data_IF_377705914109
#
_entry.id   IF_377705914109
#
_cell.length_a   1.000
_cell.length_b   1.000
_cell.length_c   1.000
_cell.angle_alpha   90.00
_cell.angle_beta   90.00
_cell.angle_gamma   90.00
#
_symmetry.space_group_name_H-M   'P 1'
#
loop_
_entity.id
_entity.type
_entity.pdbx_description
1 polymer ?
#
# COMPACT_ATOMS: atom_id res chain seq x y z
N UNK A 1 -0.97 -7.10 -3.17
CA UNK A 1 0.50 -6.85 -4.04
C UNK A 1 0.73 -6.18 -4.52
N UNK A 2 2.29 -5.96 -4.92
CA UNK A 2 2.99 -5.09 -5.71
C UNK A 2 3.44 -5.28 -6.53
N UNK A 3 3.82 -5.05 -7.75
CA UNK A 3 4.03 -5.61 -8.84
C UNK A 3 4.58 -4.45 -9.87
N UNK A 4 5.77 -5.01 -10.72
CA UNK A 4 6.60 -3.88 -11.52
C UNK A 4 7.01 -4.24 -12.73
N UNK A 5 6.77 -4.34 -13.93
CA UNK A 5 7.00 -4.90 -15.21
C UNK A 5 6.57 -6.21 -15.05
N UNK A 6 5.65 -7.25 -14.85
CA UNK A 6 4.72 -7.79 -14.93
C UNK A 6 5.63 -8.99 -13.90
N UNK A 7 6.34 -8.93 -13.61
CA UNK A 7 7.07 -9.56 -11.74
C UNK A 7 6.39 -9.07 -11.16
N UNK A 8 5.96 -9.93 -9.66
CA UNK A 8 5.79 -9.85 -7.92
C UNK A 8 7.02 -8.87 -7.60
N UNK A 9 6.85 -8.23 -7.02
CA UNK A 9 7.64 -7.92 -6.16
C UNK A 9 8.00 -7.74 -4.58
N UNK A 10 6.82 -7.89 -4.45
CA UNK A 10 6.33 -8.00 -2.95
C UNK A 10 4.88 -8.35 -2.92
N UNK A 11 4.63 -9.72 -2.05
CA UNK A 11 3.36 -10.05 -1.40
C UNK A 11 3.64 -9.70 0.30
N UNK A 12 1.87 -9.31 0.49
CA UNK A 12 1.33 -8.48 1.70
C UNK A 12 0.47 -8.92 2.69
N UNK A 13 0.54 -9.64 3.17
CA UNK A 13 -0.70 -10.19 4.06
C UNK A 13 -1.13 -9.15 5.31
N UNK A 14 -1.89 -8.05 5.20
CA UNK A 14 -2.48 -7.19 5.96
C UNK A 14 -2.75 -8.09 7.23
N UNK A 15 -3.65 -9.05 7.41
CA UNK A 15 -4.14 -9.92 8.48
C UNK A 15 -2.64 -10.61 9.37
N UNK A 16 -1.47 -10.61 8.82
CA UNK A 16 -0.73 -11.44 8.95
C UNK A 16 0.62 -10.72 10.41
N UNK A 17 0.17 -11.47 11.15
CA UNK A 17 1.23 -11.17 12.51
C UNK A 17 2.34 -10.40 12.38
N UNK A 18 3.29 -11.31 10.94
CA UNK A 18 4.44 -10.89 11.38
C UNK A 18 4.43 -9.58 10.50
N UNK A 19 3.54 -8.92 10.04
CA UNK A 19 3.09 -7.84 9.54
C UNK A 19 3.39 -7.03 10.44
N UNK A 20 2.14 -7.06 11.47
CA UNK A 20 1.98 -6.34 12.36
C UNK A 20 3.24 -6.07 13.55
N UNK A 21 3.97 -6.93 13.76
CA UNK A 21 5.47 -6.36 14.18
C UNK A 21 6.47 -6.21 13.93
N UNK A 22 6.00 -6.15 12.34
CA UNK A 22 7.38 -5.22 11.09
C UNK A 22 6.34 -3.74 11.23
N UNK A 23 5.08 -3.48 11.21
CA UNK A 23 4.42 -1.71 11.28
C UNK A 23 5.01 -1.35 13.09
N UNK A 24 4.69 -2.32 14.12
CA UNK A 24 5.46 -1.98 15.38
C UNK A 24 6.95 -1.29 15.16
N UNK A 25 7.73 -1.36 14.74
CA UNK A 25 9.12 -0.90 14.60
C UNK A 25 9.54 -0.20 13.67
N UNK A 26 8.45 0.28 13.13
CA UNK A 26 8.62 1.03 11.43
C UNK A 26 7.99 2.95 12.76
N UNK A 27 8.30 3.72 11.22
CA UNK A 27 7.82 5.44 11.37
C UNK A 27 6.84 4.85 11.89
N UNK A 28 5.86 3.87 11.72
CA UNK A 28 3.66 3.98 11.65
C UNK A 28 3.63 3.89 12.76
N UNK A 29 4.49 3.02 13.62
CA UNK A 29 4.09 2.27 15.04
C UNK A 29 3.10 3.40 15.65
N UNK A 30 3.36 4.80 15.79
CA UNK A 30 2.94 6.02 16.55
C UNK A 30 0.88 6.01 15.56
N UNK A 31 0.85 5.60 14.51
CA UNK A 31 -1.09 5.62 14.06
C UNK A 31 -0.98 4.28 14.36
N UNK A 32 -2.10 4.36 14.73
CA UNK A 32 -2.93 3.11 15.42
C UNK A 32 -4.11 2.62 14.02
N UNK A 33 -3.71 2.97 12.93
CA UNK A 33 -4.94 2.86 12.15
C UNK A 33 -4.28 2.33 11.16
N UNK A 34 -2.98 2.84 10.68
CA UNK A 34 -1.93 2.37 9.90
C UNK A 34 -2.17 0.93 9.24
N UNK A 35 -2.85 0.22 7.97
CA UNK A 35 -2.80 -1.07 7.43
C UNK A 35 -4.04 -1.63 7.92
N UNK A 36 -4.80 -1.16 8.71
CA UNK A 36 -6.10 -1.99 9.41
C UNK A 36 -7.41 -1.12 8.89
N UNK A 37 -7.47 -0.33 8.27
CA UNK A 37 -9.37 0.19 7.61
C UNK A 37 -9.00 -1.24 5.70
N UNK A 38 -10.34 -1.27 6.00
CA UNK A 38 -10.63 -1.78 4.92
C UNK A 38 -10.88 -1.30 3.31
N UNK A 39 -11.37 -0.03 3.64
CA UNK A 39 -11.18 1.05 2.46
C UNK A 39 -10.58 2.29 2.59
N UNK A 40 -10.44 2.94 1.78
CA UNK A 40 -9.61 4.11 1.48
C UNK A 40 -9.56 4.55 0.33
N UNK A 41 -8.79 5.51 0.29
CA UNK A 41 -8.37 6.58 -0.81
C UNK A 41 -6.81 5.87 -1.67
N UNK A 42 -6.86 5.79 -2.99
CA UNK A 42 -5.65 5.76 -3.49
C UNK A 42 -5.11 6.94 -3.93
N UNK A 43 -3.44 7.25 -3.61
CA UNK A 43 -2.93 8.43 -2.95
C UNK A 43 -1.72 8.43 -4.36
N UNK A 44 -1.57 9.37 -5.33
CA UNK A 44 -0.31 9.72 -6.01
C UNK A 44 0.15 10.87 -5.18
N UNK A 45 1.52 10.62 -4.53
CA UNK A 45 2.34 11.35 -3.73
C UNK A 45 3.14 12.00 -4.53
N UNK A 46 3.12 13.76 -4.21
CA UNK A 46 4.49 14.49 -4.76
C UNK A 46 5.44 14.58 -3.76
N UNK A 47 6.84 14.78 -3.93
CA UNK A 47 7.73 15.16 -3.40
C UNK A 47 8.64 15.71 -3.59
N UNK A 48 8.17 17.20 -3.99
CA UNK A 48 9.00 18.45 -4.56
C UNK A 48 10.10 17.80 -5.74
N UNK A 49 9.76 17.25 -6.94
CA UNK A 49 10.11 16.50 -7.98
C UNK A 49 9.09 16.33 -8.93
N UNK A 50 8.92 16.61 -10.25
CA UNK A 50 8.01 16.82 -11.24
C UNK A 50 8.14 14.83 -11.66
N UNK A 51 6.79 14.87 -11.68
CA UNK A 51 6.29 13.06 -12.01
C UNK A 51 4.81 13.40 -12.78
N UNK A 52 4.89 12.78 -13.78
CA UNK A 52 3.49 12.38 -14.95
C UNK A 52 3.33 10.86 -15.14
N UNK A 53 2.22 10.98 -14.80
CA UNK A 53 1.05 9.85 -14.82
C UNK A 53 0.26 9.31 -16.39
N UNK A 54 -0.21 8.76 -16.25
CA UNK A 54 -0.90 8.15 -18.05
C UNK A 54 -1.83 6.56 -17.42
N UNK A 55 -3.02 6.86 -18.08
CA UNK A 55 -3.50 5.02 -18.00
C UNK A 55 -3.62 4.81 -16.85
N UNK A 56 -3.77 5.13 -15.48
CA UNK A 56 -4.66 5.03 -14.21
C UNK A 56 -6.03 4.23 -14.19
N UNK A 57 -5.83 3.05 -14.57
CA UNK A 57 -7.24 2.14 -14.47
C UNK A 57 -7.34 1.41 -12.83
N UNK A 58 -8.39 1.22 -12.16
CA UNK A 58 -9.16 0.59 -11.40
C UNK A 58 -9.69 -0.67 -11.76
N UNK A 59 -10.05 -1.65 -11.32
CA UNK A 59 -10.66 -2.80 -11.66
C UNK A 59 -11.62 -2.87 -10.07
N UNK A 60 -12.70 -3.26 -10.03
CA UNK A 60 -13.36 -3.24 -8.57
C UNK A 60 -13.37 -4.41 -8.55
N UNK A 61 -12.84 -5.82 -7.51
CA UNK A 61 -13.43 -6.89 -7.77
C UNK A 61 -14.23 -6.94 -6.61
N UNK A 62 -15.27 -7.93 -6.98
CA UNK A 62 -16.44 -8.74 -5.77
C UNK A 62 -15.73 -9.23 -4.42
N UNK A 63 -17.00 -8.89 -3.55
CA UNK A 63 -16.77 -9.00 -2.37
C UNK A 63 -15.66 -10.87 -2.54
#
# INVERSE_FOLDING_TARGET
EYWVDEAQVIGCDLASEELRARIARSRFRDLPQFGRLDAGHIVLQHRGTEAWFRRLRIEVTAP
#
